data_IF_383149841954
#
_entry.id   IF_383149841954
#
_cell.length_a   1.000
_cell.length_b   1.000
_cell.length_c   1.000
_cell.angle_alpha   90.00
_cell.angle_beta   90.00
_cell.angle_gamma   90.00
#
_symmetry.space_group_name_H-M   'P 1'
#
loop_
_entity.id
_entity.type
_entity.pdbx_description
1 polymer ?
#
# COMPACT_ATOMS: atom_id res chain seq x y z
N UNK A 1 -43.24 12.83 -42.56
CA UNK A 1 -42.59 14.13 -41.46
C UNK A 1 -42.38 13.69 -40.08
N UNK A 2 -40.83 13.26 -40.15
CA UNK A 2 -40.43 12.59 -38.55
C UNK A 2 -39.22 13.86 -38.32
N UNK A 3 -39.61 14.59 -37.91
CA UNK A 3 -38.55 15.54 -36.45
C UNK A 3 -37.57 15.03 -36.28
N UNK A 4 -35.86 14.98 -36.35
CA UNK A 4 -34.98 14.90 -35.23
C UNK A 4 -34.91 15.42 -34.08
N UNK A 5 -34.51 14.53 -32.78
CA UNK A 5 -33.63 14.84 -31.69
C UNK A 5 -32.70 14.68 -31.50
N UNK A 6 -31.59 15.49 -31.82
CA UNK A 6 -29.73 15.24 -31.36
C UNK A 6 -30.15 15.74 -29.79
N UNK A 7 -29.91 14.91 -28.85
CA UNK A 7 -29.11 15.38 -27.81
C UNK A 7 -27.68 14.95 -27.17
N UNK A 8 -26.93 15.96 -27.45
CA UNK A 8 -25.52 15.57 -26.69
C UNK A 8 -25.39 16.02 -25.16
N UNK A 9 -25.10 15.40 -24.50
CA UNK A 9 -24.76 15.41 -23.10
C UNK A 9 -23.29 15.99 -23.25
N UNK A 10 -23.21 16.56 -22.94
CA UNK A 10 -21.37 17.11 -22.38
C UNK A 10 -21.35 16.44 -21.08
N UNK A 11 -19.95 16.11 -20.88
CA UNK A 11 -19.43 15.71 -19.66
C UNK A 11 -18.34 16.28 -19.05
N UNK A 12 -18.90 17.17 -18.11
CA UNK A 12 -17.95 18.10 -17.48
C UNK A 12 -16.93 17.28 -16.57
N UNK A 13 -15.80 17.07 -16.37
CA UNK A 13 -14.70 16.35 -15.53
C UNK A 13 -13.62 17.70 -15.08
N UNK A 14 -14.04 17.88 -13.70
CA UNK A 14 -13.99 18.20 -12.97
C UNK A 14 -13.22 17.54 -11.37
N UNK A 15 -11.61 17.35 -12.26
CA UNK A 15 -11.00 16.95 -11.27
C UNK A 15 -9.87 18.04 -9.98
N UNK A 16 -10.82 17.95 -8.98
CA UNK A 16 -10.46 18.48 -7.59
C UNK A 16 -9.03 17.38 -7.27
N UNK A 17 -7.58 18.33 -6.93
CA UNK A 17 -6.61 17.37 -7.18
C UNK A 17 -6.14 17.79 -5.30
N UNK A 18 -6.17 16.33 -4.53
CA UNK A 18 -5.98 17.01 -3.00
C UNK A 18 -4.30 17.22 -2.59
N UNK A 19 -4.08 18.40 -2.14
CA UNK A 19 -2.97 18.65 -1.71
C UNK A 19 -2.71 17.75 -0.25
N UNK A 20 -1.38 17.19 -0.72
CA UNK A 20 -1.19 16.51 0.89
C UNK A 20 0.26 17.70 1.56
N UNK A 21 -0.49 17.56 2.89
CA UNK A 21 -0.05 18.55 3.93
C UNK A 21 1.33 17.89 3.99
N UNK A 22 2.65 18.51 4.36
CA UNK A 22 3.77 17.77 4.63
C UNK A 22 4.03 18.15 6.33
N UNK A 23 4.30 17.21 6.92
CA UNK A 23 4.72 16.84 8.24
C UNK A 23 5.77 17.91 8.65
N UNK A 24 6.03 18.22 9.68
CA UNK A 24 7.23 19.16 9.92
C UNK A 24 8.78 17.56 10.65
N UNK A 25 9.69 18.18 9.85
CA UNK A 25 10.74 17.98 10.12
C UNK A 25 11.31 17.33 11.85
N UNK A 26 11.11 16.78 12.95
CA UNK A 26 11.97 16.36 13.88
C UNK A 26 13.27 16.34 13.92
N UNK A 27 14.23 17.43 14.45
CA UNK A 27 15.61 17.54 14.55
C UNK A 27 15.76 16.33 15.73
N UNK A 28 16.83 15.42 15.53
CA UNK A 28 17.29 14.32 16.71
C UNK A 28 18.28 15.00 17.74
N UNK A 29 18.10 14.74 19.00
CA UNK A 29 18.83 15.36 20.27
C UNK A 29 19.78 14.06 20.44
N UNK A 30 20.85 14.17 20.39
CA UNK A 30 21.99 13.72 20.81
C UNK A 30 22.01 13.38 22.38
N UNK A 31 22.09 12.19 22.96
CA UNK A 31 22.45 11.89 24.20
C UNK A 31 23.58 10.83 24.59
N UNK A 32 24.40 11.24 24.48
CA UNK A 32 25.92 10.36 25.17
C UNK A 32 25.47 10.42 27.00
N UNK A 33 25.63 8.94 27.33
CA UNK A 33 25.77 8.10 28.55
C UNK A 33 26.36 7.07 28.77
N UNK A 34 26.74 6.36 29.68
CA UNK A 34 28.79 5.86 29.67
C UNK A 34 28.24 4.26 30.25
N UNK A 35 29.54 4.04 29.92
CA UNK A 35 29.98 2.79 30.51
C UNK A 35 29.81 1.99 32.00
N UNK A 36 29.26 0.80 32.20
CA UNK A 36 29.14 0.45 32.98
C UNK A 36 29.30 -1.20 33.51
N UNK A 37 30.33 -1.76 33.58
CA UNK A 37 30.94 -3.58 33.52
C UNK A 37 29.83 -4.05 34.96
N UNK A 38 29.25 -4.93 35.12
CA UNK A 38 29.32 -5.71 36.24
C UNK A 38 28.26 -6.99 36.20
N UNK A 39 29.49 -8.14 35.97
CA UNK A 39 29.06 -9.74 36.17
C UNK A 39 27.66 -9.63 37.42
N UNK A 40 26.99 -11.07 36.80
CA UNK A 40 26.57 -12.08 38.16
C UNK A 40 25.53 -12.53 37.40
N UNK A 41 25.71 -14.16 37.57
CA UNK A 41 25.18 -14.98 37.45
C UNK A 41 23.63 -15.04 38.22
N UNK A 42 22.71 -16.13 38.39
CA UNK A 42 21.90 -16.58 38.18
C UNK A 42 20.84 -16.93 37.42
N UNK A 43 20.24 -18.41 37.61
CA UNK A 43 19.46 -19.77 36.96
C UNK A 43 18.13 -18.91 37.12
N UNK A 44 17.14 -19.01 36.19
CA UNK A 44 15.73 -19.72 36.58
C UNK A 44 14.19 -18.36 36.54
N UNK A 45 14.02 -18.49 35.69
CA UNK A 45 12.40 -18.66 35.49
C UNK A 45 11.97 -17.87 33.99
N UNK A 46 11.16 -18.69 33.41
CA UNK A 46 10.35 -18.33 32.14
C UNK A 46 9.92 -17.01 32.17
N UNK A 47 10.72 -15.62 31.39
CA UNK A 47 10.76 -14.31 32.07
C UNK A 47 9.76 -14.86 30.27
N UNK A 48 8.57 -14.09 30.85
CA UNK A 48 7.56 -13.94 29.82
C UNK A 48 8.28 -12.16 29.70
N UNK A 49 9.09 -12.02 28.45
CA UNK A 49 9.74 -10.67 27.59
C UNK A 49 8.38 -10.05 27.92
N UNK A 50 8.42 -8.76 28.56
CA UNK A 50 7.68 -7.75 28.47
C UNK A 50 8.43 -6.84 27.61
N UNK A 51 7.78 -7.31 26.48
CA UNK A 51 8.26 -6.05 24.99
C UNK A 51 7.43 -4.57 25.98
N UNK A 52 8.77 -3.45 25.50
CA UNK A 52 8.92 -2.32 25.96
C UNK A 52 7.45 -1.30 25.61
N UNK A 53 6.44 -2.34 24.72
CA UNK A 53 5.43 -2.23 24.26
C UNK A 53 3.95 -2.46 25.76
N UNK A 54 4.00 -3.02 26.17
CA UNK A 54 3.06 -3.71 26.83
C UNK A 54 2.54 -5.08 26.69
N UNK A 55 2.27 -5.35 25.24
CA UNK A 55 1.65 -5.88 24.42
C UNK A 55 2.31 -7.52 24.67
N UNK A 56 1.61 -8.02 24.96
CA UNK A 56 2.31 -10.32 25.16
C UNK A 56 2.61 -10.58 23.96
N UNK A 57 3.82 -10.80 23.97
CA UNK A 57 4.56 -11.55 22.68
C UNK A 57 4.06 -12.35 21.73
N UNK A 58 2.99 -13.14 22.47
CA UNK A 58 2.11 -13.62 21.78
C UNK A 58 0.91 -12.92 20.78
N UNK A 59 0.60 -12.00 21.04
CA UNK A 59 -0.37 -11.09 20.28
C UNK A 59 0.47 -10.40 19.27
N UNK A 60 1.62 -9.93 19.59
CA UNK A 60 2.89 -9.32 18.88
C UNK A 60 2.81 -10.51 17.39
N UNK A 61 3.22 -11.69 17.66
CA UNK A 61 3.12 -12.53 17.00
C UNK A 61 2.23 -13.11 15.62
N UNK A 62 1.21 -12.93 16.37
CA UNK A 62 -0.48 -13.06 15.38
C UNK A 62 -0.31 -11.77 14.76
N UNK A 63 -0.10 -10.73 14.94
CA UNK A 63 -0.54 -9.13 14.41
C UNK A 63 1.37 -9.31 12.97
N UNK A 64 1.82 -9.65 13.73
CA UNK A 64 3.18 -9.57 12.19
C UNK A 64 2.20 -11.26 10.85
N UNK A 65 1.94 -11.88 11.67
CA UNK A 65 1.61 -13.25 10.71
C UNK A 65 0.29 -12.68 9.94
N UNK A 66 -0.42 -11.87 10.23
CA UNK A 66 -1.42 -11.33 9.56
C UNK A 66 -0.89 -10.47 8.17
N UNK A 67 -0.28 -9.41 8.90
CA UNK A 67 0.66 -8.49 8.13
C UNK A 67 1.57 -9.34 6.99
N UNK A 68 2.02 -10.37 7.47
CA UNK A 68 2.96 -10.97 6.31
C UNK A 68 1.92 -11.69 5.60
N UNK A 69 0.85 -12.17 5.97
CA UNK A 69 -0.35 -12.89 4.99
C UNK A 69 -0.88 -11.82 4.26
N UNK A 70 -0.91 -10.54 4.60
CA UNK A 70 -1.77 -9.76 3.62
C UNK A 70 -0.56 -9.17 2.62
N UNK A 71 0.96 -8.86 3.07
CA UNK A 71 1.67 -8.72 2.25
C UNK A 71 1.80 -9.55 1.18
N UNK A 72 2.14 -10.63 1.27
CA UNK A 72 2.49 -11.82 0.95
C UNK A 72 1.45 -12.10 -0.30
N UNK A 73 0.13 -12.43 0.24
CA UNK A 73 -1.22 -13.00 -1.11
C UNK A 73 -1.79 -11.94 -1.45
N UNK A 74 -2.33 -10.46 -0.59
CA UNK A 74 -2.99 -9.67 -0.88
C UNK A 74 -1.87 -8.45 -1.65
N UNK A 75 -1.20 -7.71 -1.34
CA UNK A 75 -0.27 -6.85 -1.94
C UNK A 75 0.65 -7.46 -3.03
N UNK A 76 1.30 -8.57 -2.56
CA UNK A 76 2.53 -8.64 -3.57
C UNK A 76 2.10 -9.79 -4.82
N UNK A 77 0.90 -10.50 -4.21
CA UNK A 77 0.13 -11.58 -4.83
C UNK A 77 1.09 -12.67 -5.34
N UNK A 78 1.73 -13.17 -4.48
CA UNK A 78 2.72 -14.11 -4.35
C UNK A 78 2.57 -15.76 -5.29
N UNK A 79 1.09 -15.80 -4.90
CA UNK A 79 0.21 -17.16 -5.95
C UNK A 79 -0.02 -16.58 -7.35
N UNK A 80 -0.19 -15.54 -7.94
CA UNK A 80 -0.32 -15.31 -9.22
C UNK A 80 -1.90 -15.33 -9.02
N UNK A 81 -2.66 -15.12 -8.27
CA UNK A 81 -4.25 -14.90 -8.20
C UNK A 81 -5.21 -14.48 -8.83
N UNK A 82 -4.17 -12.99 -9.15
CA UNK A 82 -4.60 -12.31 -10.18
C UNK A 82 -5.33 -10.76 -9.04
N UNK A 83 -5.31 -10.58 -8.15
CA UNK A 83 -5.51 -10.23 -7.01
C UNK A 83 -5.91 -8.67 -7.09
N UNK A 84 -6.87 -7.92 -6.60
CA UNK A 84 -7.79 -6.92 -7.66
C UNK A 84 -8.72 -5.61 -6.24
N UNK A 85 -7.99 -4.75 -5.97
CA UNK A 85 -8.87 -3.96 -5.11
C UNK A 85 -10.72 -3.68 -5.92
N UNK A 86 -11.47 -3.86 -5.19
CA UNK A 86 -12.66 -3.54 -5.36
C UNK A 86 -13.32 -2.31 -4.63
N UNK A 87 -13.52 -1.08 -5.04
CA UNK A 87 -13.27 0.36 -3.96
C UNK A 87 -15.12 0.15 -4.04
N UNK A 88 -15.98 -0.10 -4.64
CA UNK A 88 -17.69 -0.36 -4.42
C UNK A 88 -17.48 -1.39 -3.17
N UNK A 89 -16.84 -2.28 -2.79
CA UNK A 89 -17.08 -3.53 -2.17
C UNK A 89 -16.47 -3.85 -1.10
N UNK A 90 -15.32 -2.65 -0.70
CA UNK A 90 -14.52 -1.98 0.13
C UNK A 90 -13.53 -3.22 0.39
N UNK A 91 -12.97 -4.09 -0.42
CA UNK A 91 -12.68 -5.22 -0.51
C UNK A 91 -11.57 -5.61 -1.18
N UNK A 92 -10.52 -6.61 -0.60
CA UNK A 92 -10.01 -7.08 -2.43
C UNK A 92 -10.74 -8.72 -2.50
N UNK A 93 -10.46 -8.77 -3.81
CA UNK A 93 -10.82 -10.07 -4.80
C UNK A 93 -9.91 -10.34 -5.39
N UNK A 94 -10.25 -11.28 -6.23
CA UNK A 94 -8.98 -12.04 -7.01
C UNK A 94 -9.59 -12.95 -8.58
N UNK A 95 -9.11 -13.17 -9.51
CA UNK A 95 -9.87 -13.23 -10.79
C UNK A 95 -9.30 -15.20 -10.91
N UNK A 96 -9.01 -15.57 -10.22
CA UNK A 96 -8.49 -17.18 -10.29
C UNK A 96 -7.86 -18.01 -8.91
N UNK A 97 -9.03 -18.41 -8.29
CA UNK A 97 -9.14 -19.62 -7.19
C UNK A 97 -9.14 -18.78 -5.52
N UNK A 98 -9.32 -19.43 -4.72
CA UNK A 98 -9.23 -18.87 -3.16
C UNK A 98 -10.17 -17.49 -3.56
N UNK A 99 -10.83 -17.29 -3.92
CA UNK A 99 -11.50 -16.24 -4.45
C UNK A 99 -12.42 -15.79 -2.92
N UNK A 100 -13.12 -16.90 -2.12
CA UNK A 100 -13.85 -16.90 -0.86
C UNK A 100 -12.46 -16.80 0.41
N UNK A 101 -11.14 -17.21 0.27
CA UNK A 101 -10.47 -16.96 1.41
C UNK A 101 -10.02 -15.62 1.30
N UNK A 102 -10.05 -14.79 0.12
CA UNK A 102 -9.55 -13.92 -0.12
C UNK A 102 -10.97 -12.47 0.39
N UNK A 103 -11.51 -12.40 -0.40
CA UNK A 103 -12.86 -11.79 -0.32
C UNK A 103 -13.30 -12.16 1.28
N UNK A 104 -13.20 -12.81 1.75
CA UNK A 104 -14.02 -12.86 3.55
C UNK A 104 -12.53 -12.69 4.37
N UNK A 105 -11.22 -12.57 3.84
CA UNK A 105 -10.39 -12.04 4.80
C UNK A 105 -10.05 -10.94 4.95
N UNK A 106 -10.38 -9.64 3.57
CA UNK A 106 -9.77 -8.90 3.43
C UNK A 106 -10.86 -7.62 3.19
N UNK A 107 -12.04 -7.58 3.50
CA UNK A 107 -12.60 -6.66 3.45
C UNK A 107 -12.35 -5.48 4.75
N UNK A 108 -13.24 -4.64 4.40
CA UNK A 108 -13.18 -3.63 5.48
C UNK A 108 -13.44 -4.03 6.99
N UNK A 109 -14.78 -4.70 7.10
CA UNK A 109 -15.46 -5.39 8.35
C UNK A 109 -14.29 -6.24 8.83
N UNK A 110 -13.78 -7.10 8.29
CA UNK A 110 -12.46 -7.82 8.65
C UNK A 110 -11.49 -6.87 8.93
N UNK A 111 -10.84 -6.37 8.75
CA UNK A 111 -9.87 -5.41 9.07
C UNK A 111 -10.19 -4.23 10.31
N UNK A 112 -11.77 -3.79 10.82
CA UNK A 112 -12.14 -3.29 11.78
C UNK A 112 -12.03 -4.24 12.35
N UNK A 113 -12.67 -5.75 12.43
CA UNK A 113 -12.77 -7.05 13.61
C UNK A 113 -11.15 -7.08 13.92
N UNK A 114 -10.37 -7.12 13.13
CA UNK A 114 -8.74 -6.95 13.24
C UNK A 114 -8.19 -6.33 14.23
N UNK A 115 -8.79 -5.10 14.13
CA UNK A 115 -8.40 -3.72 15.09
C UNK A 115 -9.06 -3.99 16.43
N UNK A 116 -10.28 -3.97 16.33
CA UNK A 116 -11.03 -4.36 17.77
C UNK A 116 -10.35 -5.37 18.64
N UNK A 117 -9.91 -6.37 17.91
CA UNK A 117 -9.27 -7.47 18.55
C UNK A 117 -7.80 -6.84 19.10
N UNK A 118 -6.86 -6.29 18.61
CA UNK A 118 -5.29 -5.82 18.77
C UNK A 118 -4.81 -4.38 18.91
N UNK A 119 -6.46 -3.64 19.01
CA UNK A 119 -5.89 -2.47 18.89
C UNK A 119 -5.75 -1.57 17.56
N UNK A 120 -5.14 -0.03 18.08
CA UNK A 120 -4.67 0.43 17.48
C UNK A 120 -2.96 0.39 16.57
N UNK A 121 -2.36 -1.01 17.69
CA UNK A 121 -0.78 -1.53 17.57
C UNK A 121 -1.24 -2.30 15.91
N UNK A 122 -2.20 -2.82 15.98
CA UNK A 122 -2.44 -3.61 14.78
C UNK A 122 -1.86 -2.69 13.46
N UNK A 123 -2.91 -2.02 13.38
CA UNK A 123 -3.19 -0.51 12.44
C UNK A 123 -1.82 -0.21 12.47
N UNK A 124 -0.64 -0.07 13.40
CA UNK A 124 0.87 1.01 13.00
C UNK A 124 1.56 -0.22 12.31
N UNK A 125 1.58 -1.97 13.05
CA UNK A 125 2.25 -2.67 12.72
C UNK A 125 1.88 -2.99 10.51
N UNK A 126 0.87 -2.97 10.32
CA UNK A 126 0.28 -3.34 9.19
C UNK A 126 0.70 -2.49 8.38
N UNK A 127 0.70 -0.65 9.15
CA UNK A 127 1.34 0.15 8.21
C UNK A 127 2.59 0.34 7.64
N UNK A 128 3.39 -0.06 9.12
CA UNK A 128 4.98 -0.40 8.82
C UNK A 128 5.57 -1.50 7.80
N UNK A 129 4.40 -2.50 7.69
CA UNK A 129 4.91 -3.59 6.73
C UNK A 129 4.55 -3.32 5.17
N UNK A 130 3.80 -2.54 5.25
CA UNK A 130 3.39 -2.16 4.16
C UNK A 130 4.12 -0.60 3.39
N UNK A 131 4.94 -0.56 4.40
CA UNK A 131 5.49 0.78 3.41
C UNK A 131 6.85 0.30 3.18
N UNK A 132 7.17 -0.55 3.47
CA UNK A 132 8.70 -1.22 3.29
C UNK A 132 8.05 -1.60 1.57
N UNK A 133 7.15 -2.07 1.46
CA UNK A 133 6.29 -2.24 -0.20
C UNK A 133 6.47 -1.42 -1.10
N UNK A 134 6.10 -0.05 -0.02
CA UNK A 134 5.94 1.07 -0.85
C UNK A 134 7.37 1.23 -1.40
N UNK A 135 7.96 1.53 -0.61
CA UNK A 135 9.69 2.05 -0.60
C UNK A 135 10.20 0.89 -1.98
N UNK A 136 9.78 -0.30 -1.96
CA UNK A 136 10.38 -1.17 -2.92
C UNK A 136 10.08 -0.77 -3.88
N UNK A 137 8.42 -0.86 -4.14
CA UNK A 137 7.98 -0.74 -5.85
C UNK A 137 8.51 0.65 -6.06
N UNK A 138 8.76 1.61 -5.33
CA UNK A 138 8.81 2.81 -5.92
C UNK A 138 10.17 3.25 -6.60
N UNK A 139 11.20 2.41 -5.87
CA UNK A 139 12.56 2.43 -6.04
C UNK A 139 12.50 2.24 -7.37
N UNK A 140 12.07 0.25 -7.34
CA UNK A 140 12.16 -0.18 -8.59
C UNK A 140 11.77 0.74 -9.95
N UNK A 141 10.37 1.35 -9.90
CA UNK A 141 9.75 2.02 -10.73
C UNK A 141 10.94 3.03 -11.35
N UNK A 142 11.32 3.74 -10.44
CA UNK A 142 12.10 5.06 -10.54
C UNK A 142 13.51 4.28 -11.06
N UNK A 143 13.94 3.45 -10.96
CA UNK A 143 15.11 2.80 -11.53
C UNK A 143 14.88 2.04 -12.98
N UNK A 144 13.67 1.66 -13.13
CA UNK A 144 12.94 1.50 -14.55
C UNK A 144 12.80 2.90 -15.70
N UNK A 145 12.29 3.83 -15.00
CA UNK A 145 12.26 5.27 -15.71
C UNK A 145 13.39 5.97 -15.87
N UNK A 146 14.47 5.73 -14.72
CA UNK A 146 15.73 6.18 -15.29
C UNK A 146 16.51 5.62 -16.48
N UNK A 147 15.91 3.93 -16.69
CA UNK A 147 16.42 3.44 -17.66
C UNK A 147 15.50 3.80 -19.21
N UNK A 148 14.75 3.97 -19.08
CA UNK A 148 14.00 4.62 -20.22
C UNK A 148 14.22 5.83 -20.67
N UNK A 149 14.42 7.46 -19.84
CA UNK A 149 14.38 8.67 -19.85
C UNK A 149 14.88 8.63 -21.08
N UNK A 150 15.75 8.51 -21.52
CA UNK A 150 16.11 9.10 -22.99
C UNK A 150 15.25 8.54 -24.08
N UNK A 151 14.25 7.66 -24.46
CA UNK A 151 13.56 7.15 -24.81
C UNK A 151 12.08 7.65 -24.47
N UNK A 152 11.71 8.17 -23.78
CA UNK A 152 10.80 8.94 -22.95
C UNK A 152 10.17 10.60 -23.36
N UNK A 153 11.82 11.02 -23.01
CA UNK A 153 12.09 12.22 -22.90
C UNK A 153 11.68 13.33 -24.36
N UNK A 154 11.66 12.54 -25.65
CA UNK A 154 11.38 12.97 -27.35
C UNK A 154 9.52 12.91 -27.26
N UNK A 155 9.31 11.77 -26.67
CA UNK A 155 7.39 11.15 -26.14
C UNK A 155 7.22 12.45 -25.67
N UNK A 156 7.62 12.88 -24.34
CA UNK A 156 7.27 14.12 -23.69
C UNK A 156 6.95 15.45 -24.21
N UNK A 157 7.97 15.39 -25.25
CA UNK A 157 8.22 16.47 -25.69
C UNK A 157 7.33 17.21 -27.16
N UNK A 158 6.82 15.97 -27.45
CA UNK A 158 6.31 15.94 -28.50
C UNK A 158 4.55 16.51 -28.01
N UNK A 159 4.04 15.29 -26.97
CA UNK A 159 3.30 15.78 -26.29
C UNK A 159 2.98 16.65 -25.73
N UNK A 160 3.87 17.98 -25.68
CA UNK A 160 3.71 19.29 -24.71
C UNK A 160 3.81 20.12 -25.63
N UNK A 161 3.67 19.76 -27.18
CA UNK A 161 4.20 20.79 -28.49
C UNK A 161 2.75 20.78 -29.16
N UNK A 162 1.62 19.41 -28.45
CA UNK A 162 0.58 19.81 -29.19
C UNK A 162 1.07 19.13 -31.13
N UNK A 163 2.41 18.11 -31.08
CA UNK A 163 2.45 17.65 -32.53
C UNK A 163 1.83 16.45 -32.30
N UNK A 164 2.17 15.49 -33.62
CA UNK A 164 1.62 13.99 -33.57
C UNK A 164 2.64 13.75 -33.20
N UNK A 165 2.41 12.72 -32.52
CA UNK A 165 3.44 12.11 -31.24
C UNK A 165 3.48 10.31 -31.88
N UNK A 166 2.79 10.20 -32.66
CA UNK A 166 2.22 8.73 -33.03
C UNK A 166 3.59 7.84 -33.26
N UNK A 167 4.14 8.40 -34.15
CA UNK A 167 5.57 8.12 -34.42
C UNK A 167 6.84 8.02 -33.56
N UNK A 168 6.62 9.17 -32.72
CA UNK A 168 8.03 9.30 -31.69
C UNK A 168 7.28 7.98 -30.87
N UNK A 169 6.11 8.27 -30.51
CA UNK A 169 6.05 6.92 -29.56
C UNK A 169 6.07 5.68 -29.77
N UNK A 170 5.53 4.98 -31.01
CA UNK A 170 5.61 4.17 -31.82
C UNK A 170 7.37 3.67 -31.82
N UNK A 171 8.37 4.61 -32.10
CA UNK A 171 9.72 4.52 -31.92
C UNK A 171 10.12 4.68 -30.39
N UNK A 172 9.39 5.09 -29.54
CA UNK A 172 10.17 4.70 -28.34
C UNK A 172 9.97 3.33 -27.36
N UNK A 173 8.42 3.21 -27.84
CA UNK A 173 7.84 1.55 -27.35
C UNK A 173 8.56 0.88 -28.13
N UNK A 174 9.34 0.68 -29.48
CA UNK A 174 10.49 -0.77 -29.89
C UNK A 174 11.71 -0.85 -28.96
N UNK A 175 12.05 0.42 -28.08
CA UNK A 175 12.79 0.58 -27.28
C UNK A 175 12.91 -0.17 -25.89
N UNK A 176 11.59 0.10 -25.30
CA UNK A 176 10.99 0.01 -24.08
C UNK A 176 11.73 -1.72 -24.11
N UNK A 177 12.16 -1.99 -22.95
CA UNK A 177 12.51 -3.37 -21.99
C UNK A 177 12.48 -3.42 -21.06
N UNK A 178 11.33 -4.01 -20.35
CA UNK A 178 11.13 -5.04 -19.09
C UNK A 178 9.50 -4.39 -19.14
N UNK A 179 8.91 -3.96 -19.17
CA UNK A 179 7.29 -3.32 -19.42
C UNK A 179 6.36 -3.98 -18.59
N UNK A 180 6.33 -5.74 -18.66
CA UNK A 180 6.24 -6.54 -17.83
C UNK A 180 6.43 -6.30 -16.35
N UNK A 181 7.51 -5.79 -15.84
CA UNK A 181 8.09 -5.59 -14.39
C UNK A 181 7.25 -4.36 -14.17
N UNK A 182 7.66 -3.09 -14.79
CA UNK A 182 6.92 -1.79 -14.60
C UNK A 182 5.49 -2.02 -14.34
N UNK A 183 4.69 -2.84 -15.15
CA UNK A 183 3.13 -3.17 -15.27
C UNK A 183 3.12 -3.92 -13.62
N UNK A 184 4.07 -4.68 -13.24
CA UNK A 184 3.95 -5.70 -12.05
C UNK A 184 4.26 -4.87 -10.71
N UNK A 185 5.07 -3.90 -10.48
CA UNK A 185 5.30 -2.81 -9.58
C UNK A 185 4.35 -2.16 -9.89
N UNK A 186 3.53 -1.69 -10.70
CA UNK A 186 2.42 -0.93 -10.53
C UNK A 186 1.57 -0.85 -9.91
N UNK A 187 1.14 -2.44 -10.28
CA UNK A 187 -0.13 -3.32 -9.90
C UNK A 187 0.49 -3.47 -8.19
N UNK A 188 1.49 -3.99 -8.06
CA UNK A 188 1.57 -3.91 -6.40
C UNK A 188 1.54 -2.72 -5.52
N UNK A 189 2.02 -1.92 -5.85
CA UNK A 189 2.40 -0.31 -5.54
C UNK A 189 0.57 -0.25 -5.43
N UNK A 190 -0.47 0.04 -6.14
CA UNK A 190 -1.54 0.17 -6.29
C UNK A 190 -2.25 -0.96 -5.43
N UNK A 191 -1.70 -1.77 -4.91
CA UNK A 191 -2.77 -2.67 -4.09
C UNK A 191 -2.26 -2.34 -2.63
N UNK A 192 -1.25 -1.93 -2.54
CA UNK A 192 -0.18 -1.59 -1.06
C UNK A 192 -1.05 -0.41 -1.16
N UNK A 193 -1.07 0.90 -2.12
CA UNK A 193 -2.01 2.16 -1.85
C UNK A 193 -3.86 1.65 -1.02
N UNK A 194 -4.35 0.44 -1.58
CA UNK A 194 -5.67 1.15 -1.28
C UNK A 194 -5.47 -0.08 -0.21
N UNK A 195 -4.86 -0.85 0.17
CA UNK A 195 -4.75 -1.76 1.64
C UNK A 195 -4.36 -0.57 2.65
N UNK A 196 -3.70 0.34 2.26
CA UNK A 196 -3.34 1.44 3.43
C UNK A 196 -4.74 2.42 3.56
N UNK A 197 -5.21 2.79 2.32
CA UNK A 197 -6.85 3.02 2.61
C UNK A 197 -7.52 2.64 3.24
N UNK A 198 -7.75 1.43 2.95
CA UNK A 198 -8.81 0.21 3.78
C UNK A 198 -8.34 -0.23 5.48
N UNK A 199 -7.46 -0.15 5.50
CA UNK A 199 -6.65 0.15 6.70
C UNK A 199 -6.91 1.78 7.57
N UNK A 200 -6.69 2.84 6.86
CA UNK A 200 -7.17 3.66 7.57
C UNK A 200 -8.72 3.89 7.47
N UNK A 201 -9.74 3.81 7.01
CA UNK A 201 -10.62 3.88 7.14
C UNK A 201 -11.51 2.64 8.23
N UNK A 202 -10.37 1.77 8.54
CA UNK A 202 -10.99 0.67 9.24
C UNK A 202 -10.56 1.04 11.06
N UNK A 203 -9.55 2.04 10.88
CA UNK A 203 -8.95 2.77 11.94
C UNK A 203 -9.67 3.79 12.11
N UNK A 204 -10.14 4.62 11.21
CA UNK A 204 -11.00 5.14 11.92
C UNK A 204 -12.67 4.78 12.57
N UNK A 205 -13.33 3.92 11.92
CA UNK A 205 -14.40 3.20 12.59
C UNK A 205 -14.18 2.58 14.00
N UNK A 206 -12.76 2.06 14.12
CA UNK A 206 -12.87 1.65 14.95
C UNK A 206 -12.32 2.44 16.61
N UNK A 207 -11.79 3.64 16.10
CA UNK A 207 -12.22 5.17 16.83
C UNK A 207 -13.34 5.95 16.98
N UNK A 208 -14.14 5.30 16.38
CA UNK A 208 -15.63 5.74 16.25
C UNK A 208 -16.92 5.00 17.14
N UNK A 209 -16.06 3.60 17.52
CA UNK A 209 -16.76 2.63 18.05
C UNK A 209 -16.95 3.41 19.64
N UNK A 210 -18.30 3.45 20.09
CA UNK A 210 -18.54 4.17 21.61
C UNK A 210 -17.38 2.74 22.43
N UNK A 211 -17.17 3.26 23.15
CA UNK A 211 -16.49 2.78 24.48
C UNK A 211 -17.41 2.04 25.47
N UNK A 212 -18.02 0.86 24.44
CA UNK A 212 -19.17 -0.22 25.60
C UNK A 212 -17.92 -0.72 26.67
N UNK A 213 -17.29 0.03 27.56
CA UNK A 213 -16.40 -0.61 28.83
C UNK A 213 -16.91 0.37 30.02
#
# INVERSE_FOLDING_TARGET
MHAGGTHGKAWAMAGAVPQLARAPRVEGGHMEGPDGSGDAVLQGAGGQACSSSGIPVQLHGMVLAYGEWYMGHVVRDGRGLGVLYAPQLRRFTCVRGAQEAIQARTSLQELTALLQMFGPYAALKLAELSEGVVLDCLSQLDGCLARWKELLDPVTMAVVRDDSCADTVAAACSGLTDEGQVLTQARQLSRCLAFRQLLGEALSKHSAAPSLW
#
